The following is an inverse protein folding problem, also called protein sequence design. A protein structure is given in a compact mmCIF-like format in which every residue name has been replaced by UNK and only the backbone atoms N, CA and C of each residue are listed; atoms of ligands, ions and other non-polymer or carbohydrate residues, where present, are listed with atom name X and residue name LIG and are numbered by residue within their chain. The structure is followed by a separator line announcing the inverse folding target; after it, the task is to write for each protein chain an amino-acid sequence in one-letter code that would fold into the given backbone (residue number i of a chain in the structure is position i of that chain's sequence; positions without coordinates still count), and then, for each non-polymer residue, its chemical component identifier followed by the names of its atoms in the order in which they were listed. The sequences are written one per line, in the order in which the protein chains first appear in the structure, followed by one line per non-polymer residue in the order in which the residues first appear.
data_IF_882430501521
#
_entry.id   IF_882430501521
#
_cell.length_a   1.000
_cell.length_b   1.000
_cell.length_c   1.000
_cell.angle_alpha   90.00
_cell.angle_beta   90.00
_cell.angle_gamma   90.00
#
_symmetry.space_group_name_H-M   'P 1'
#
loop_
_entity.id
_entity.type
_entity.pdbx_description
1 polymer ?
#
# COMPACT_ATOMS: atom_id res chain seq x y z
N UNK A 1 16.19 11.14 0.26
CA UNK A 1 16.52 9.80 0.12
C UNK A 1 16.32 9.15 -1.46
N UNK A 2 17.05 7.99 -1.67
CA UNK A 2 16.89 7.46 -2.93
C UNK A 2 16.28 6.63 -3.80
N UNK A 3 15.13 6.73 -2.74
CA UNK A 3 14.07 6.57 -3.96
C UNK A 3 13.69 4.87 -3.65
N UNK A 4 14.80 4.05 -2.20
CA UNK A 4 14.95 2.58 -2.19
C UNK A 4 13.68 2.19 -1.59
N UNK A 5 13.29 2.85 -0.66
CA UNK A 5 11.83 2.38 0.03
C UNK A 5 10.43 2.28 -0.84
N UNK A 6 10.28 3.18 -1.68
CA UNK A 6 9.46 3.50 -2.56
C UNK A 6 9.62 2.39 -3.95
N UNK A 7 10.76 1.96 -4.35
CA UNK A 7 10.89 1.19 -5.15
C UNK A 7 10.72 -0.41 -4.37
N UNK A 8 10.52 -0.65 -3.19
CA UNK A 8 10.38 -1.76 -2.16
C UNK A 8 8.76 -1.75 -2.45
N UNK A 9 8.02 -0.55 -1.88
CA UNK A 9 6.74 -0.65 -1.74
C UNK A 9 6.07 -0.62 -3.27
N UNK A 10 6.22 -0.24 -3.99
CA UNK A 10 5.66 -0.44 -5.43
C UNK A 10 5.90 -2.24 -5.91
N UNK A 11 7.17 -2.85 -5.32
CA UNK A 11 7.04 -4.13 -6.11
C UNK A 11 6.07 -4.85 -5.12
N UNK A 12 6.14 -4.81 -4.23
CA UNK A 12 5.24 -5.66 -3.03
C UNK A 12 3.92 -5.76 -3.51
N UNK A 13 3.73 -4.25 -3.08
CA UNK A 13 1.93 -4.34 -4.07
C UNK A 13 1.74 -4.46 -4.67
N UNK A 14 2.43 -4.49 -5.99
CA UNK A 14 2.11 -4.98 -7.26
C UNK A 14 2.36 -6.26 -7.20
N UNK A 15 2.97 -7.11 -6.68
CA UNK A 15 2.85 -8.52 -6.43
C UNK A 15 1.51 -9.30 -5.63
N UNK A 16 1.43 -8.35 -4.90
CA UNK A 16 0.05 -8.39 -3.90
C UNK A 16 -0.92 -8.20 -5.07
N UNK A 17 -1.46 -7.34 -5.75
CA UNK A 17 -2.11 -7.01 -6.60
C UNK A 17 -2.26 -8.79 -7.95
N UNK A 18 -1.32 -8.64 -8.23
CA UNK A 18 -0.97 -10.04 -9.35
C UNK A 18 -1.65 -11.60 -8.97
N UNK A 19 -1.19 -11.29 -7.36
CA UNK A 19 -1.66 -12.64 -6.43
C UNK A 19 -3.51 -12.95 -5.85
N UNK A 20 -3.70 -11.62 -6.06
CA UNK A 20 -5.15 -11.25 -5.77
C UNK A 20 -5.27 -10.86 -4.02
N UNK A 21 -4.35 -10.44 -3.51
CA UNK A 21 -4.49 -10.23 -2.26
C UNK A 21 -4.78 -8.93 -1.74
N UNK A 22 -5.16 -9.09 -0.50
CA UNK A 22 -5.55 -8.15 0.47
C UNK A 22 -4.62 -7.72 0.98
N UNK A 23 -4.37 -6.05 0.98
CA UNK A 23 -3.24 -5.55 1.81
C UNK A 23 -3.67 -4.93 3.59
N UNK A 24 -3.34 -5.05 4.47
CA UNK A 24 -3.04 -4.48 5.59
C UNK A 24 -1.92 -3.67 5.95
N UNK A 25 -1.85 -2.22 5.69
CA UNK A 25 -1.27 -1.23 5.70
C UNK A 25 -0.51 -0.68 7.47
N UNK A 26 -0.38 -1.99 8.19
CA UNK A 26 0.23 -1.77 9.44
C UNK A 26 1.51 -0.69 9.43
N UNK A 27 2.23 -1.05 8.41
CA UNK A 27 3.38 -0.34 8.12
C UNK A 27 3.37 1.03 8.29
N UNK A 28 3.95 1.95 9.27
CA UNK A 28 3.82 3.65 8.97
C UNK A 28 4.00 4.06 7.26
N UNK A 29 4.93 3.58 7.40
CA UNK A 29 5.29 3.85 5.51
C UNK A 29 4.58 3.45 4.38
N UNK A 30 4.49 2.38 4.80
CA UNK A 30 3.22 1.86 3.66
C UNK A 30 1.72 2.81 3.19
N UNK A 31 1.36 2.94 4.73
CA UNK A 31 0.46 3.65 4.82
C UNK A 31 0.47 5.09 4.69
N UNK A 32 1.43 5.27 4.56
CA UNK A 32 2.01 6.97 3.74
C UNK A 32 2.46 6.81 1.97
N UNK A 33 2.29 5.43 1.87
CA UNK A 33 3.25 4.96 0.64
C UNK A 33 1.64 5.31 -0.66
N UNK A 34 0.60 4.55 0.64
CA UNK A 34 -0.80 4.43 -0.38
C UNK A 34 -1.63 5.34 -0.54
N UNK A 35 -1.47 6.59 0.94
CA UNK A 35 -2.29 7.97 0.79
C UNK A 35 -1.77 8.75 -0.60
N UNK A 36 -0.25 8.45 -0.88
CA UNK A 36 0.09 9.10 -2.22
C UNK A 36 -0.03 8.30 -3.34
N UNK A 37 -0.22 6.86 -3.11
CA UNK A 37 -0.18 6.49 -4.69
C UNK A 37 -1.63 5.53 -4.49
N UNK A 38 -3.04 6.41 -4.75
CA UNK A 38 -4.02 6.00 -4.91
C UNK A 38 -4.39 4.66 -5.94
N UNK A 39 -3.87 4.63 -6.84
CA UNK A 39 -3.35 3.57 -7.96
C UNK A 39 -3.68 2.02 -7.05
N UNK A 40 -3.08 2.20 -5.45
CA UNK A 40 -2.79 0.97 -5.20
C UNK A 40 -4.20 1.04 -4.21
N UNK A 41 -5.11 1.72 -3.89
CA UNK A 41 -6.28 1.41 -2.83
C UNK A 41 -7.24 0.01 -3.13
N UNK A 42 -7.36 -0.05 -4.45
CA UNK A 42 -8.03 -1.42 -4.48
C UNK A 42 -7.43 -2.76 -3.82
N UNK A 43 -5.88 -2.72 -3.33
CA UNK A 43 -5.84 -3.85 -2.43
C UNK A 43 -6.42 -3.56 -0.93
N UNK A 44 -6.61 -2.53 -0.46
CA UNK A 44 -7.20 -2.03 0.98
C UNK A 44 -8.79 -2.09 1.08
N UNK A 45 -9.07 -3.25 1.74
CA UNK A 45 -9.93 -2.91 2.52
C UNK A 45 -10.97 -1.69 2.31
N UNK A 46 -12.20 -1.37 2.88
CA UNK A 46 -12.77 -0.03 3.07
C UNK A 46 -12.53 0.31 4.78
N UNK A 47 -12.78 -1.01 4.96
CA UNK A 47 -12.81 -0.98 6.41
C UNK A 47 -11.11 -0.65 7.10
N UNK A 48 -10.37 -1.16 6.33
CA UNK A 48 -8.45 -1.17 6.67
C UNK A 48 -8.29 0.60 5.98
N UNK A 49 -8.42 1.05 5.10
CA UNK A 49 -8.61 2.35 4.60
C UNK A 49 -8.73 3.69 5.91
N UNK A 50 -10.24 3.57 6.54
CA UNK A 50 -10.78 4.04 7.43
C UNK A 50 -9.68 3.79 8.84
N UNK A 51 -9.10 2.72 9.10
CA UNK A 51 -8.73 2.26 10.81
C UNK A 51 -7.02 3.32 10.18
N UNK A 52 -6.43 3.26 9.17
CA UNK A 52 -4.83 3.80 8.89
C UNK A 52 -5.17 5.28 8.11
N UNK A 53 -6.63 5.80 7.86
CA UNK A 53 -6.32 6.82 7.39
C UNK A 53 -5.59 6.88 6.16
N UNK A 54 -6.06 6.07 5.06
CA UNK A 54 -5.64 6.24 3.66
C UNK A 54 -6.59 6.29 3.06
#
# INVERSE_FOLDING_TARGET
GKGVGSAIARHVLDTARAEGQQVIPVCQFIAGYLRRHHEYLDLVSEASRRAFKI
#
